data_IF_319569237252
#
_entry.id   IF_319569237252
#
_cell.length_a   1.000
_cell.length_b   1.000
_cell.length_c   1.000
_cell.angle_alpha   90.00
_cell.angle_beta   90.00
_cell.angle_gamma   90.00
#
_symmetry.space_group_name_H-M   'P 1'
#
loop_
_entity.id
_entity.type
_entity.pdbx_description
1 polymer ?
#
# COMPACT_ATOMS: atom_id res chain seq x y z
N UNK A 1 -13.95 0.78 -21.64
CA UNK A 1 -14.50 -0.03 -20.03
C UNK A 1 -13.39 0.25 -18.77
N UNK A 2 -12.00 0.62 -19.25
CA UNK A 2 -11.16 0.70 -17.83
C UNK A 2 -11.40 1.82 -16.74
N UNK A 3 -11.60 3.06 -17.22
CA UNK A 3 -11.88 4.29 -16.33
C UNK A 3 -12.99 4.50 -15.89
N UNK A 4 -14.08 3.87 -16.61
CA UNK A 4 -15.96 4.36 -15.94
C UNK A 4 -16.05 3.15 -14.74
N UNK A 5 -15.63 2.47 -14.25
CA UNK A 5 -15.50 1.29 -13.28
C UNK A 5 -14.88 2.05 -12.00
N UNK A 6 -13.39 2.86 -12.15
CA UNK A 6 -12.86 3.35 -11.35
C UNK A 6 -13.97 4.80 -10.51
N UNK A 7 -14.30 5.15 -11.38
CA UNK A 7 -15.19 6.65 -11.63
C UNK A 7 -16.32 6.15 -9.77
N UNK A 8 -16.94 5.27 -10.00
CA UNK A 8 -17.87 5.00 -8.86
C UNK A 8 -17.45 4.77 -7.39
N UNK A 9 -15.94 3.87 -7.51
CA UNK A 9 -15.57 3.86 -6.07
C UNK A 9 -14.55 4.35 -5.56
N UNK A 10 -14.64 5.90 -4.88
CA UNK A 10 -13.79 6.82 -4.83
C UNK A 10 -13.10 6.47 -3.23
N UNK A 11 -14.06 5.65 -2.62
CA UNK A 11 -13.40 4.88 -0.98
C UNK A 11 -12.38 4.37 -0.85
N UNK A 12 -12.49 3.11 -1.95
CA UNK A 12 -11.24 1.77 -2.32
C UNK A 12 -10.25 2.26 -2.85
N UNK A 13 -10.23 3.04 -4.17
CA UNK A 13 -9.15 4.07 -3.75
C UNK A 13 -8.23 4.94 -3.29
N UNK A 14 -9.23 5.46 -2.06
CA UNK A 14 -8.73 5.91 -1.02
C UNK A 14 -8.05 5.05 -0.39
N UNK A 15 -8.69 4.11 0.18
CA UNK A 15 -7.77 3.04 0.79
C UNK A 15 -6.50 2.96 0.42
N UNK A 16 -6.46 2.27 -0.66
CA UNK A 16 -5.20 1.41 -1.73
C UNK A 16 -4.05 2.73 -1.76
N UNK A 17 -4.29 4.20 -1.98
CA UNK A 17 -3.89 4.96 -1.98
C UNK A 17 -3.30 5.24 -0.50
N UNK A 18 -3.98 4.91 0.45
CA UNK A 18 -3.42 4.71 1.86
C UNK A 18 -2.67 4.36 2.58
N UNK A 19 -3.22 3.26 2.33
CA UNK A 19 -2.39 1.78 2.69
C UNK A 19 -1.26 2.28 2.33
N UNK A 20 -0.65 2.91 1.20
CA UNK A 20 0.35 2.61 0.39
C UNK A 20 1.50 3.94 0.81
N UNK A 21 0.79 4.97 1.10
CA UNK A 21 1.21 5.98 1.54
C UNK A 21 1.82 5.92 3.06
N UNK A 22 1.09 5.27 3.75
CA UNK A 22 1.38 4.60 5.15
C UNK A 22 2.62 3.88 5.03
N UNK A 23 2.44 2.66 4.20
CA UNK A 23 3.81 2.07 4.35
C UNK A 23 4.88 2.68 3.88
N UNK A 24 5.16 3.79 2.49
CA UNK A 24 6.16 4.70 1.97
C UNK A 24 6.70 5.27 2.91
N UNK A 25 6.01 6.01 3.39
CA UNK A 25 6.25 6.74 4.67
C UNK A 25 6.67 6.38 6.06
N UNK A 26 6.24 5.13 6.54
CA UNK A 26 6.91 4.27 7.89
C UNK A 26 8.23 3.95 7.58
N UNK A 27 8.26 2.91 6.11
CA UNK A 27 9.35 2.33 6.25
C UNK A 27 10.47 2.88 5.69
N UNK A 28 10.68 4.21 4.89
CA UNK A 28 11.71 5.20 4.69
C UNK A 28 12.02 6.31 6.20
N UNK A 29 10.92 6.69 6.97
CA UNK A 29 11.22 7.25 8.12
C UNK A 29 12.22 6.18 9.17
N UNK A 30 11.64 5.26 9.49
CA UNK A 30 11.73 4.15 9.96
C UNK A 30 13.21 3.69 10.11
N UNK A 31 13.62 3.61 8.48
CA UNK A 31 15.18 2.93 8.20
C UNK A 31 15.97 4.10 8.04
N UNK A 32 15.16 5.49 7.76
CA UNK A 32 15.93 6.56 8.00
C UNK A 32 16.86 7.52 9.30
N UNK A 33 15.89 6.74 10.08
CA UNK A 33 16.25 7.47 11.14
C UNK A 33 16.60 6.92 12.54
N UNK A 34 17.35 5.97 11.74
CA UNK A 34 17.88 4.99 12.99
C UNK A 34 19.38 5.77 14.20
N UNK A 35 19.40 6.63 13.19
CA UNK A 35 20.39 7.61 14.02
C UNK A 35 20.32 8.61 14.52
N UNK A 36 19.07 9.03 14.26
CA UNK A 36 18.44 10.26 14.93
C UNK A 36 17.24 10.47 15.72
N UNK A 37 16.87 9.53 15.94
CA UNK A 37 16.10 8.80 17.46
C UNK A 37 16.27 8.13 17.82
N UNK A 38 15.68 7.84 19.92
CA UNK A 38 16.32 6.89 20.49
C UNK A 38 15.90 6.11 19.70
N UNK A 39 16.53 4.65 19.86
CA UNK A 39 15.99 3.64 18.42
C UNK A 39 14.46 3.11 19.56
N UNK A 40 14.28 2.89 20.26
CA UNK A 40 12.98 2.38 21.00
C UNK A 40 11.89 3.65 20.53
N UNK A 41 12.09 4.61 20.32
CA UNK A 41 10.88 5.72 19.81
C UNK A 41 10.89 5.75 17.98
N UNK A 42 12.18 5.44 17.95
CA UNK A 42 11.84 4.91 16.58
C UNK A 42 11.52 3.53 15.87
N UNK A 43 11.38 3.17 17.06
CA UNK A 43 11.12 1.25 16.43
C UNK A 43 8.92 1.47 17.16
N UNK A 44 8.64 2.21 17.99
CA UNK A 44 7.12 2.34 18.47
C UNK A 44 6.34 2.95 17.17
N UNK A 45 7.24 4.10 16.63
CA UNK A 45 6.28 4.95 15.50
C UNK A 45 6.33 4.37 14.21
N UNK A 46 7.58 3.18 14.07
CA UNK A 46 7.65 2.17 12.92
C UNK A 46 6.83 0.99 13.14
N UNK A 47 6.54 0.27 13.93
CA UNK A 47 5.61 -0.39 14.63
C UNK A 47 4.03 0.06 14.08
N UNK A 48 3.46 0.95 15.06
CA UNK A 48 2.14 1.35 15.22
C UNK A 48 2.37 1.89 13.44
N UNK A 49 3.22 2.82 12.76
CA UNK A 49 2.78 2.78 11.18
C UNK A 49 2.69 1.89 10.38
N UNK A 50 3.65 0.53 10.54
CA UNK A 50 3.15 -0.58 9.99
C UNK A 50 1.92 -1.33 10.02
N UNK A 51 1.47 -1.89 11.42
CA UNK A 51 0.06 -1.99 11.82
C UNK A 51 -0.65 -1.31 11.22
N UNK A 52 -0.88 -0.06 10.81
CA UNK A 52 -1.93 0.93 10.16
C UNK A 52 -1.97 0.81 8.81
N UNK A 53 -1.02 0.50 7.61
CA UNK A 53 -0.51 0.11 6.81
C UNK A 53 -0.97 -1.17 6.32
N UNK A 54 -1.20 -2.15 7.25
CA UNK A 54 -1.51 -4.22 6.99
C UNK A 54 -2.90 -4.02 7.44
N UNK A 55 -3.68 -3.02 8.36
CA UNK A 55 -4.90 -2.94 8.13
C UNK A 55 -5.74 -2.31 7.57
N UNK A 56 -5.04 -1.09 6.81
CA UNK A 56 -5.79 -0.47 5.40
C UNK A 56 -5.75 -1.09 4.28
N UNK A 57 -4.70 -1.71 4.12
CA UNK A 57 -4.20 -2.42 2.65
C UNK A 57 -5.06 -3.94 3.08
N UNK A 58 -5.56 -4.49 4.28
CA UNK A 58 -6.77 -5.80 4.54
C UNK A 58 -8.19 -5.29 4.25
N UNK A 59 -8.00 -3.93 4.44
CA UNK A 59 -9.54 -3.29 4.14
C UNK A 59 -9.63 -3.02 2.31
N UNK A 60 -8.77 -2.28 2.47
CA UNK A 60 -8.67 -2.00 0.76
C UNK A 60 -8.87 -3.23 0.24
N UNK A 61 -8.45 -4.47 0.51
CA UNK A 61 -7.92 -5.66 -0.35
C UNK A 61 -9.72 -6.76 -0.27
N UNK A 62 -10.01 -6.47 0.95
CA UNK A 62 -11.45 -6.86 1.12
C UNK A 62 -12.66 -6.43 0.39
N UNK A 63 -12.77 -4.83 0.62
CA UNK A 63 -13.23 -3.52 0.07
C UNK A 63 -13.19 -3.81 -1.85
N UNK A 64 -11.93 -4.51 -2.37
CA UNK A 64 -12.37 -4.94 -3.56
C UNK A 64 -12.60 -5.55 -3.85
N UNK A 65 -12.37 -6.97 -3.31
CA UNK A 65 -13.33 -8.23 -4.25
C UNK A 65 -14.92 -7.88 -3.46
N UNK A 66 -15.32 -7.60 -2.43
CA UNK A 66 -16.46 -6.84 -2.33
C UNK A 66 -17.27 -5.96 -3.47
N UNK A 67 -16.64 -5.01 -3.87
CA UNK A 67 -17.13 -4.23 -4.45
C UNK A 67 -17.07 -3.84 -6.04
N UNK A 68 -15.94 -5.46 -6.54
CA UNK A 68 -16.16 -5.99 -7.78
C UNK A 68 -16.92 -7.22 -8.43
N UNK A 69 -17.47 -7.66 -7.20
CA UNK A 69 -17.91 -9.31 -7.16
C UNK A 69 -19.02 -9.32 -8.74
N UNK A 70 -19.57 -8.14 -8.90
CA UNK A 70 -20.72 -8.05 -10.37
C UNK A 70 -19.44 -7.90 -11.49
N UNK A 71 -18.30 -7.18 -11.17
CA UNK A 71 -17.45 -7.19 -12.20
C UNK A 71 -16.90 -8.42 -12.47
N UNK A 72 -16.65 -8.89 -11.95
CA UNK A 72 -15.73 -10.32 -12.05
C UNK A 72 -16.87 -11.31 -12.67
N UNK A 73 -17.96 -11.71 -11.88
CA UNK A 73 -19.38 -12.26 -12.56
C UNK A 73 -19.64 -11.80 -14.08
N UNK A 74 -19.52 -11.22 -14.42
CA UNK A 74 -19.67 -10.64 -16.05
C UNK A 74 -18.14 -10.89 -16.66
N UNK A 75 -16.93 -10.94 -16.22
CA UNK A 75 -16.16 -11.13 -16.98
C UNK A 75 -15.95 -12.99 -17.14
N UNK A 76 -16.49 -13.59 -15.87
CA UNK A 76 -16.60 -14.96 -15.77
C UNK A 76 -17.51 -15.39 -16.92
N UNK A 77 -18.81 -15.00 -16.93
CA UNK A 77 -19.55 -15.17 -18.04
C UNK A 77 -19.11 -14.71 -19.56
N UNK A 78 -18.13 -14.30 -19.54
CA UNK A 78 -17.51 -14.10 -20.75
C UNK A 78 -16.59 -15.05 -21.24
N UNK A 79 -16.01 -16.04 -20.59
CA UNK A 79 -15.56 -17.07 -20.21
C UNK A 79 -13.52 -16.29 -19.62
N UNK A 80 -13.59 -15.64 -19.18
CA UNK A 80 -12.21 -15.66 -18.14
C UNK A 80 -12.38 -16.34 -17.12
N UNK A 81 -11.24 -16.67 -16.73
CA UNK A 81 -10.66 -17.63 -15.68
C UNK A 81 -10.60 -16.13 -14.49
N UNK A 82 -11.52 -17.13 -13.00
CA UNK A 82 -11.08 -15.88 -12.14
C UNK A 82 -9.91 -15.48 -11.64
N UNK A 83 -8.96 -15.56 -11.90
CA UNK A 83 -7.54 -15.31 -11.41
C UNK A 83 -7.17 -13.81 -12.47
N UNK A 84 -7.89 -14.52 -13.72
CA UNK A 84 -7.68 -12.72 -14.87
C UNK A 84 -8.39 -11.61 -14.82
N UNK A 85 -9.73 -11.92 -14.19
CA UNK A 85 -10.74 -10.96 -14.10
C UNK A 85 -9.77 -10.42 -12.88
N UNK A 86 -9.64 -11.20 -11.58
CA UNK A 86 -9.00 -10.50 -10.46
C UNK A 86 -8.25 -9.51 -10.87
N UNK A 87 -6.84 -10.08 -11.92
CA UNK A 87 -5.75 -9.36 -11.85
C UNK A 87 -5.91 -8.42 -12.67
N UNK A 88 -6.98 -8.07 -13.73
CA UNK A 88 -7.34 -7.31 -14.33
C UNK A 88 -7.60 -6.63 -13.62
N UNK A 89 -8.58 -6.39 -12.68
CA UNK A 89 -9.06 -5.33 -11.86
C UNK A 89 -7.55 -4.81 -10.84
N UNK A 90 -6.89 -5.61 -10.61
CA UNK A 90 -6.24 -5.34 -8.99
C UNK A 90 -5.12 -4.11 -9.69
N UNK A 91 -4.68 -4.66 -11.23
CA UNK A 91 -3.76 -4.08 -11.88
C UNK A 91 -4.51 -2.31 -12.11
N UNK A 92 -5.80 -2.16 -12.25
CA UNK A 92 -6.77 -0.74 -13.00
C UNK A 92 -6.10 0.16 -11.22
N UNK A 93 -5.57 -0.87 -9.82
CA UNK A 93 -5.20 0.60 -8.65
C UNK A 93 -3.93 0.43 -9.12
N UNK A 94 -2.99 -0.18 -9.78
CA UNK A 94 -1.56 0.28 -9.59
C UNK A 94 -1.51 1.66 -9.59
N UNK A 95 -1.80 2.51 -10.46
CA UNK A 95 -2.07 4.06 -10.42
C UNK A 95 -2.18 5.01 -9.45
N UNK A 96 -3.01 4.39 -8.18
CA UNK A 96 -3.31 4.90 -7.47
C UNK A 96 -1.98 4.35 -6.23
N UNK A 97 -2.29 3.17 -6.02
CA UNK A 97 -1.03 2.68 -5.13
C UNK A 97 0.41 3.40 -5.62
N UNK A 98 0.90 3.58 -6.26
CA UNK A 98 1.90 4.47 -6.93
C UNK A 98 1.78 6.09 -6.48
N UNK A 99 0.78 6.70 -6.48
CA UNK A 99 0.39 8.20 -6.18
C UNK A 99 0.48 7.99 -4.49
N UNK A 100 0.18 7.24 -3.85
CA UNK A 100 0.29 6.89 -2.69
C UNK A 100 1.15 7.19 -2.17
N UNK A 101 2.56 5.93 -2.61
CA UNK A 101 4.06 5.67 -2.36
C UNK A 101 4.82 6.99 -2.64
N UNK A 102 3.97 7.54 -3.54
CA UNK A 102 5.08 9.30 -3.97
C UNK A 102 4.65 10.23 -2.76
N UNK A 103 3.32 10.14 -2.57
CA UNK A 103 2.44 11.34 -1.53
C UNK A 103 3.66 10.76 -0.33
N UNK A 104 3.60 9.26 0.05
CA UNK A 104 4.23 8.94 1.16
C UNK A 104 5.65 9.49 1.35
N UNK A 105 6.42 9.30 0.58
CA UNK A 105 7.87 9.54 0.09
C UNK A 105 8.49 11.05 0.06
N UNK A 106 6.97 11.96 -0.34
CA UNK A 106 7.19 13.72 -0.10
C UNK A 106 7.02 13.90 1.56
N UNK A 107 5.99 12.90 2.14
CA UNK A 107 5.54 13.73 3.38
C UNK A 107 6.54 13.33 4.11
N UNK A 108 7.33 12.02 4.32
CA UNK A 108 8.16 11.78 5.13
C UNK A 108 9.45 12.98 4.94
N UNK A 109 9.76 12.86 3.81
CA UNK A 109 11.04 13.64 3.37
C UNK A 109 10.73 15.04 4.14
N UNK A 110 9.15 15.55 3.74
CA UNK A 110 9.14 17.26 4.20
C UNK A 110 8.94 17.39 5.80
N UNK A 111 8.17 16.43 5.85
CA UNK A 111 8.24 16.12 7.58
C UNK A 111 9.64 16.57 8.21
N UNK A 112 10.27 15.38 8.52
CA UNK A 112 11.40 15.55 8.52
C UNK A 112 12.16 17.27 8.77
N UNK A 113 12.43 17.20 7.33
CA UNK A 113 13.04 18.30 7.24
C UNK A 113 12.65 19.94 7.30
N UNK A 114 11.55 19.62 7.92
CA UNK A 114 10.78 20.62 8.86
C UNK A 114 11.06 20.36 10.34
N UNK A 115 11.03 19.10 10.40
CA UNK A 115 11.55 18.73 12.27
C UNK A 115 12.98 19.10 12.32
N UNK A 116 13.75 19.00 11.08
CA UNK A 116 15.26 19.49 11.72
C UNK A 116 15.27 20.90 12.06
N UNK A 117 14.82 21.26 10.84
CA UNK A 117 15.05 23.03 10.44
C UNK A 117 14.10 23.89 11.43
N UNK A 118 13.28 22.95 12.06
CA UNK A 118 12.45 24.54 12.79
C UNK A 118 12.65 24.18 14.46
N UNK A 119 12.65 22.56 14.70
CA UNK A 119 12.82 22.25 16.10
C UNK A 119 14.03 22.23 16.38
N UNK A 120 15.40 21.67 15.81
CA UNK A 120 16.76 21.75 16.09
C UNK A 120 17.87 22.92 15.64
N UNK A 121 17.16 24.09 14.80
CA UNK A 121 17.67 24.91 14.83
C UNK A 121 18.83 25.91 15.62
N UNK A 122 18.45 25.84 16.76
CA UNK A 122 18.90 26.02 17.65
C UNK A 122 20.16 25.14 18.81
N UNK A 123 20.16 23.82 18.61
CA UNK A 123 20.91 23.02 18.92
C UNK A 123 21.99 22.98 18.12
N UNK A 124 23.47 23.39 18.31
CA UNK A 124 24.60 23.71 17.33
C UNK A 124 25.30 22.79 16.33
N UNK A 125 24.13 21.45 16.60
CA UNK A 125 25.08 20.12 15.53
C UNK A 125 23.99 19.73 14.82
N UNK A 126 23.22 20.82 14.45
CA UNK A 126 21.64 19.94 13.51
C UNK A 126 22.50 18.90 12.60
N UNK A 127 21.86 17.52 12.70
CA UNK A 127 22.22 16.79 11.66
C UNK A 127 21.59 17.19 10.02
N UNK A 128 22.63 16.44 9.34
CA UNK A 128 22.32 17.06 8.06
C UNK A 128 21.43 15.75 7.37
N UNK A 129 20.27 16.19 7.33
CA UNK A 129 19.43 15.41 7.08
C UNK A 129 18.99 15.29 5.17
N UNK A 130 19.51 14.13 4.47
CA UNK A 130 19.70 14.52 2.56
C UNK A 130 18.56 13.09 2.91
N UNK A 131 18.10 13.08 1.41
CA UNK A 131 16.93 12.12 0.98
C UNK A 131 18.10 11.21 0.68
N UNK A 132 18.15 9.80 1.40
CA UNK A 132 18.80 8.94 1.46
C UNK A 132 18.24 7.72 0.25
N UNK A 133 19.08 7.90 -0.65
CA UNK A 133 18.52 7.17 -2.17
C UNK A 133 18.74 5.97 -2.06
N UNK A 134 19.64 5.23 -1.59
CA UNK A 134 19.73 3.97 -0.87
C UNK A 134 18.07 3.34 -0.23
N UNK A 135 18.00 4.12 0.73
CA UNK A 135 16.58 3.35 1.31
C UNK A 135 15.51 3.97 0.63
N UNK A 136 15.58 4.31 -0.45
CA UNK A 136 14.56 4.78 -1.03
C UNK A 136 13.99 3.69 -2.01
N UNK A 137 15.11 3.06 -2.79
CA UNK A 137 15.36 2.14 -3.27
C UNK A 137 15.08 0.99 -2.78
N UNK A 138 14.80 0.84 -1.66
CA UNK A 138 14.92 -0.73 -0.82
C UNK A 138 13.74 -0.65 0.24
N UNK A 139 13.25 0.44 -0.16
CA UNK A 139 11.68 0.97 0.13
C UNK A 139 10.15 0.29 -0.88
N UNK A 140 11.18 0.89 -2.13
CA UNK A 140 10.37 0.82 -3.10
C UNK A 140 10.32 -1.06 -3.81
N UNK A 141 11.71 -1.65 -3.51
CA UNK A 141 11.23 -3.45 -3.39
C UNK A 141 10.85 -3.36 -2.41
N UNK A 142 10.71 -3.53 -1.24
CA UNK A 142 10.00 -3.83 -0.64
C UNK A 142 8.46 -3.79 -0.79
N UNK A 143 8.07 -2.69 -0.84
CA UNK A 143 6.91 -2.43 -1.44
C UNK A 143 6.15 -3.18 -2.98
N UNK A 144 6.87 -3.69 -3.69
CA UNK A 144 6.54 -4.52 -4.98
C UNK A 144 6.29 -5.52 -3.92
N UNK A 145 7.63 -6.23 -3.50
CA UNK A 145 7.41 -7.51 -2.94
C UNK A 145 6.05 -7.50 -2.22
N UNK A 146 5.69 -6.72 -1.12
CA UNK A 146 4.68 -6.84 -0.29
C UNK A 146 3.19 -6.99 -1.33
N UNK A 147 3.35 -5.67 -1.92
CA UNK A 147 2.24 -5.63 -3.27
C UNK A 147 2.12 -6.62 -4.04
N UNK A 148 3.12 -7.37 -4.63
CA UNK A 148 2.92 -8.46 -5.00
C UNK A 148 2.53 -9.68 -4.44
N UNK A 149 2.76 -9.88 -3.37
CA UNK A 149 2.66 -10.81 -2.29
C UNK A 149 1.25 -11.23 -1.99
N UNK A 150 0.73 -9.70 -0.97
CA UNK A 150 -0.58 -9.60 -1.04
C UNK A 150 -1.62 -9.62 -1.82
N UNK A 151 -1.22 -9.84 -3.29
CA UNK A 151 -2.07 -9.81 -4.95
C UNK A 151 -2.33 -11.55 -4.76
N UNK A 152 -1.32 -12.49 -4.63
CA UNK A 152 -1.08 -13.92 -4.49
C UNK A 152 -1.63 -14.38 -3.65
N UNK A 153 -1.30 -13.90 -2.25
CA UNK A 153 -2.60 -14.53 -0.96
C UNK A 153 -3.49 -14.36 -1.95
N UNK A 154 -4.35 -13.13 -2.31
CA UNK A 154 -5.91 -13.07 -2.17
C UNK A 154 -6.09 -13.68 -3.71
N UNK A 155 -5.36 -14.10 -4.39
CA UNK A 155 -5.60 -14.86 -5.67
C UNK A 155 -6.03 -15.76 -5.03
N UNK A 156 -5.04 -16.45 -4.77
CA UNK A 156 -5.30 -18.15 -3.89
C UNK A 156 -6.34 -18.06 -3.36
N UNK A 157 -6.63 -17.19 -2.23
CA UNK A 157 -8.11 -17.05 -1.25
C UNK A 157 -9.33 -17.32 -1.86
N UNK A 158 -9.76 -16.48 -3.13
CA UNK A 158 -10.48 -16.16 -3.85
C UNK A 158 -10.61 -17.83 -4.52
N UNK A 159 -9.88 -17.80 -5.55
CA UNK A 159 -9.44 -19.53 -5.99
C UNK A 159 -10.21 -20.45 -5.20
N UNK A 160 -9.91 -20.74 -3.96
CA UNK A 160 -10.28 -21.51 -3.12
C UNK A 160 -11.80 -21.53 -2.51
N UNK A 161 -11.96 -20.39 -2.52
CA UNK A 161 -13.63 -19.42 -2.25
C UNK A 161 -14.92 -20.67 -3.63
N UNK A 162 -14.39 -20.28 -4.61
CA UNK A 162 -15.11 -20.11 -6.02
C UNK A 162 -15.12 -21.97 -6.09
N UNK A 163 -13.95 -22.46 -5.65
CA UNK A 163 -13.81 -23.97 -5.76
C UNK A 163 -15.01 -25.02 -4.97
N UNK A 164 -15.03 -24.03 -3.90
CA UNK A 164 -15.88 -25.00 -2.40
C UNK A 164 -17.23 -24.20 -3.08
N UNK A 165 -17.84 -23.12 -3.46
CA UNK A 165 -19.35 -22.94 -4.49
C UNK A 165 -19.19 -23.71 -5.04
N UNK A 166 -18.54 -23.97 -6.12
CA UNK A 166 -18.85 -24.95 -7.31
C UNK A 166 -18.65 -26.64 -7.14
N UNK A 167 -18.28 -26.76 -5.73
CA UNK A 167 -18.50 -28.81 -5.27
C UNK A 167 -19.71 -28.33 -4.54
N UNK A 168 -19.99 -27.45 -3.69
CA UNK A 168 -21.24 -27.63 -2.95
C UNK A 168 -22.60 -27.76 -3.79
N UNK A 169 -22.46 -27.24 -4.89
CA UNK A 169 -24.07 -26.53 -5.93
C UNK A 169 -23.73 -27.78 -6.85
N UNK A 170 -23.11 -29.28 -7.18
CA UNK A 170 -22.94 -30.35 -7.06
C UNK A 170 -23.82 -31.79 -6.88
#
# INVERSE_FOLDING_TARGET
>A
MRISTLKSKKILVFFVAFSCFCFSAMVQMGLSMEDLVTGTMGFMILAIGLVLAFVSMIMAMTSLVKNNAKNIAVMKAMGFSQKDSFKTIFLGYIPFAALGFILGTFYQYGLLSIMINLVFKDVGNVPEYNFNIPIFFITLLLFIVCYASILFVYLHRINKITIKEIVLDS
#
